data_IF_350997392376
#
_entry.id   IF_350997392376
#
_cell.length_a   1.000
_cell.length_b   1.000
_cell.length_c   1.000
_cell.angle_alpha   90.00
_cell.angle_beta   90.00
_cell.angle_gamma   90.00
#
_symmetry.space_group_name_H-M   'P 1'
#
loop_
_entity.id
_entity.type
_entity.pdbx_description
1 polymer ?
#
# COMPACT_ATOMS: atom_id res chain seq x y z
N UNK A 1 -2.05 36.92 7.13
CA UNK A 1 -2.90 35.98 6.34
C UNK A 1 -2.12 34.92 5.42
N UNK A 2 -1.69 33.82 5.59
CA UNK A 2 -0.91 33.05 4.56
C UNK A 2 -1.93 31.86 4.20
N UNK A 3 -2.82 32.27 2.85
CA UNK A 3 -3.45 31.55 2.11
C UNK A 3 -2.33 29.73 2.01
N UNK A 4 -2.98 28.84 2.80
CA UNK A 4 -2.40 27.69 2.82
C UNK A 4 -3.89 27.48 1.57
N UNK A 5 -3.50 26.74 0.22
CA UNK A 5 -4.25 26.22 -0.48
C UNK A 5 -4.43 25.30 -0.22
N UNK A 6 -5.68 24.55 0.34
CA UNK A 6 -6.24 23.64 0.83
C UNK A 6 -6.45 22.81 -0.80
N UNK A 7 -5.40 22.15 -1.18
CA UNK A 7 -5.42 21.25 -2.50
C UNK A 7 -6.12 19.83 -1.67
N UNK A 8 -7.30 20.10 -2.24
CA UNK A 8 -8.62 18.41 -1.77
C UNK A 8 -8.23 17.92 -1.16
N UNK A 9 -7.76 17.77 0.29
CA UNK A 9 -7.47 16.34 1.10
C UNK A 9 -8.23 15.22 0.43
N UNK A 10 -8.11 14.50 -0.96
CA UNK A 10 -8.52 13.47 -1.00
C UNK A 10 -8.49 12.44 0.22
N UNK A 11 -9.29 12.02 1.56
CA UNK A 11 -9.50 11.22 2.49
C UNK A 11 -9.57 9.76 1.32
N UNK A 12 -8.46 9.41 1.31
CA UNK A 12 -8.62 8.23 0.95
C UNK A 12 -8.70 6.91 2.10
N UNK A 13 -9.75 6.27 1.93
CA UNK A 13 -10.42 5.64 3.49
C UNK A 13 -9.73 4.22 2.69
N UNK A 14 -8.45 3.85 2.74
CA UNK A 14 -8.12 2.52 2.83
C UNK A 14 -8.86 1.37 3.23
N UNK A 15 -9.21 0.56 2.64
CA UNK A 15 -9.90 -1.00 3.10
C UNK A 15 -8.95 -1.28 4.38
N UNK A 16 -9.76 -2.68 4.75
CA UNK A 16 -9.04 -3.35 5.73
C UNK A 16 -8.02 -3.85 5.05
N UNK A 17 -8.28 -4.53 4.14
CA UNK A 17 -6.78 -5.32 3.19
C UNK A 17 -5.85 -4.73 3.15
N UNK A 18 -6.65 -3.26 2.49
CA UNK A 18 -5.04 -2.34 2.04
C UNK A 18 -4.48 -2.02 3.18
N UNK A 19 -5.13 -1.83 4.20
CA UNK A 19 -4.24 -1.44 5.48
C UNK A 19 -3.26 -2.91 5.72
N UNK A 20 -3.47 -4.29 5.98
CA UNK A 20 -2.51 -5.13 6.34
C UNK A 20 -2.00 -4.96 5.36
N UNK A 21 -2.21 -5.13 4.28
CA UNK A 21 -1.26 -5.67 2.76
C UNK A 21 -0.10 -3.95 2.77
N UNK A 22 -0.73 -3.20 3.44
CA UNK A 22 0.50 -1.45 3.68
C UNK A 22 1.47 -2.13 4.67
N UNK A 23 0.71 -2.68 5.96
CA UNK A 23 1.30 -2.93 7.07
C UNK A 23 2.57 -4.19 6.86
N UNK A 24 1.90 -4.93 5.96
CA UNK A 24 2.95 -6.23 5.83
C UNK A 24 4.37 -5.65 4.41
N UNK A 25 3.86 -4.83 3.92
CA UNK A 25 5.06 -4.05 2.85
C UNK A 25 5.94 -3.35 3.45
N UNK A 26 5.81 -2.76 4.55
CA UNK A 26 6.50 -1.88 5.62
C UNK A 26 6.93 -2.87 6.16
N UNK A 27 6.92 -4.08 7.40
CA UNK A 27 7.39 -4.90 8.01
C UNK A 27 8.50 -5.62 6.92
N UNK A 28 8.32 -6.12 5.91
CA UNK A 28 8.88 -6.91 4.59
C UNK A 28 10.27 -5.65 4.11
N UNK A 29 9.85 -4.70 4.12
CA UNK A 29 10.74 -3.44 3.59
C UNK A 29 12.00 -3.31 5.02
N UNK A 30 11.53 -3.53 5.65
CA UNK A 30 13.13 -3.64 6.90
C UNK A 30 14.10 -5.03 6.42
N UNK A 31 13.84 -5.93 5.72
CA UNK A 31 14.48 -6.93 5.52
C UNK A 31 15.06 -7.05 4.05
N UNK A 32 13.98 -5.98 2.90
CA UNK A 32 14.72 -6.27 2.05
C UNK A 32 14.03 -5.12 0.87
N UNK A 33 14.67 -4.55 0.28
CA UNK A 33 14.78 -3.60 -0.54
C UNK A 33 13.75 -3.54 -1.46
N UNK A 34 13.25 -5.30 -2.00
CA UNK A 34 12.40 -5.30 -2.82
C UNK A 34 11.50 -6.33 -2.69
N UNK A 35 10.46 -6.73 -2.60
CA UNK A 35 9.54 -7.19 -2.29
C UNK A 35 8.61 -7.75 -3.61
N UNK A 36 8.09 -9.08 -3.57
CA UNK A 36 7.77 -9.62 -4.65
C UNK A 36 5.70 -10.06 -4.02
N UNK A 37 5.08 -9.31 -4.97
CA UNK A 37 3.69 -10.08 -4.67
C UNK A 37 3.76 -11.37 -3.79
N UNK A 38 3.94 -12.18 -4.65
CA UNK A 38 4.20 -13.72 -4.06
C UNK A 38 4.63 -14.00 -2.62
N UNK A 39 6.11 -12.92 -2.08
CA UNK A 39 6.23 -13.22 -0.62
C UNK A 39 5.38 -12.08 -0.25
N UNK A 40 4.08 -11.10 -0.77
CA UNK A 40 3.06 -10.67 0.14
C UNK A 40 2.33 -11.35 0.80
N UNK A 41 1.71 -12.18 -0.56
CA UNK A 41 0.85 -12.89 -0.57
C UNK A 41 1.30 -14.29 0.34
N UNK A 42 2.08 -14.68 0.15
CA UNK A 42 2.76 -15.96 1.05
C UNK A 42 2.73 -15.54 2.49
N UNK A 43 3.15 -14.54 2.82
CA UNK A 43 2.74 -13.91 5.01
C UNK A 43 1.62 -13.40 5.04
N UNK A 44 0.56 -13.55 4.09
CA UNK A 44 -0.94 -12.81 4.22
C UNK A 44 -2.26 -13.94 4.36
N UNK A 45 -3.14 -13.46 4.69
CA UNK A 45 -4.27 -14.64 4.19
C UNK A 45 -5.21 -14.23 3.08
N UNK A 46 -4.31 -13.13 2.25
CA UNK A 46 -5.13 -13.01 1.22
C UNK A 46 -4.28 -13.55 -0.19
N UNK A 47 -5.14 -13.79 -1.32
CA UNK A 47 -4.82 -14.16 -2.56
C UNK A 47 -4.06 -13.72 -3.09
N UNK A 48 -3.54 -14.05 -4.08
CA UNK A 48 -2.49 -13.17 -4.98
C UNK A 48 -3.04 -12.48 -5.79
N UNK A 49 -4.62 -12.46 -6.18
CA UNK A 49 -5.31 -11.55 -7.20
C UNK A 49 -5.46 -10.21 -6.01
N UNK A 50 -5.95 -10.76 -4.86
CA UNK A 50 -6.55 -9.45 -3.72
C UNK A 50 -5.24 -8.27 -3.17
N UNK A 51 -3.75 -9.43 -3.27
CA UNK A 51 -2.53 -8.75 -2.94
C UNK A 51 -1.94 -7.77 -4.00
N UNK A 52 -2.46 -8.18 -5.37
CA UNK A 52 -1.87 -7.19 -6.98
C UNK A 52 -3.09 -6.57 -6.74
N UNK A 53 -4.62 -6.34 -6.29
CA UNK A 53 -5.13 -5.50 -6.62
C UNK A 53 -5.00 -4.29 -5.36
N UNK A 54 -4.56 -4.83 -4.05
CA UNK A 54 -4.34 -3.79 -3.22
C UNK A 54 -2.86 -3.22 -3.67
N UNK A 55 -1.90 -3.46 -3.95
CA UNK A 55 -0.85 -2.72 -3.92
C UNK A 55 -1.12 -2.29 -5.65
N UNK A 56 -2.00 -2.14 -6.19
CA UNK A 56 -2.42 -1.07 -7.20
C UNK A 56 -3.02 -0.06 -6.53
N UNK A 57 -3.82 -0.32 -5.92
CA UNK A 57 -4.65 0.57 -4.96
C UNK A 57 -3.40 1.60 -4.32
N UNK A 58 -2.86 0.69 -3.29
CA UNK A 58 -1.40 1.40 -2.49
C UNK A 58 -0.83 2.51 -3.55
N UNK A 59 -0.50 1.81 -4.93
CA UNK A 59 0.52 2.65 -5.52
C UNK A 59 0.13 4.09 -6.51
N UNK A 60 -1.50 3.61 -6.64
CA UNK A 60 -2.14 4.56 -6.84
C UNK A 60 -2.13 5.73 -6.23
N UNK A 61 -2.23 5.61 -4.73
CA UNK A 61 -2.62 6.37 -3.74
C UNK A 61 -1.34 6.84 -3.34
N UNK A 62 0.18 6.57 -4.21
CA UNK A 62 1.62 7.74 -3.86
C UNK A 62 1.91 6.61 -2.66
N UNK A 63 1.54 5.68 -1.93
CA UNK A 63 1.76 5.20 -0.50
C UNK A 63 3.25 4.24 -0.73
N UNK A 64 2.89 3.19 -1.57
CA UNK A 64 4.18 2.17 -1.96
C UNK A 64 4.73 2.84 -3.59
N UNK A 65 5.69 2.52 -3.94
CA UNK A 65 6.02 2.66 -5.17
C UNK A 65 6.93 1.48 -5.70
N UNK A 66 6.75 1.14 -7.29
CA UNK A 66 7.39 0.56 -7.48
C UNK A 66 8.93 0.76 -8.01
N UNK A 67 9.64 0.06 -7.48
CA UNK A 67 11.30 0.17 -8.24
C UNK A 67 11.69 -0.51 -9.56
#
# INVERSE_FOLDING_TARGET
MTEVRMGKRIQYTLTEVEREILALVQMLAHNSTAISSATISACSRYTRPEVEQALSSLMAAGLICQR
#
